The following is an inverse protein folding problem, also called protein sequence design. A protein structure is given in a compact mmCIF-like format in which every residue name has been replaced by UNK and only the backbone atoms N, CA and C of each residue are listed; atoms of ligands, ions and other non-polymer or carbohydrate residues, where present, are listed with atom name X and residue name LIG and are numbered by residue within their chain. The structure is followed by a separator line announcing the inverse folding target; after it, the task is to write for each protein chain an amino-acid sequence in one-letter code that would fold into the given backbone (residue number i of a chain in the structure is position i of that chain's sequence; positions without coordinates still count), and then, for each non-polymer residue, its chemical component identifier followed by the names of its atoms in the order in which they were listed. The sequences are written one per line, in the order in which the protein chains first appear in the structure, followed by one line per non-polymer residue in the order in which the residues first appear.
data_IF_014221282425
#
_entry.id   IF_014221282425
#
_cell.length_a   1.000
_cell.length_b   1.000
_cell.length_c   1.000
_cell.angle_alpha   90.00
_cell.angle_beta   90.00
_cell.angle_gamma   90.00
#
_symmetry.space_group_name_H-M   'P 1'
#
loop_
_entity.id
_entity.type
_entity.pdbx_description
1 polymer ?
#
# COMPACT_ATOMS: atom_id res chain seq x y z
N UNK A 1 10.67 -13.13 -6.69
CA UNK A 1 9.52 -12.58 -6.53
C UNK A 1 8.22 -13.44 -6.99
N UNK A 2 7.06 -13.91 -5.60
CA UNK A 2 6.44 -14.55 -6.48
C UNK A 2 5.16 -13.90 -6.58
N UNK A 3 4.11 -13.77 -7.54
CA UNK A 3 2.89 -13.28 -7.66
C UNK A 3 1.47 -14.22 -7.32
N UNK A 4 0.87 -14.09 -6.45
CA UNK A 4 -0.11 -14.67 -6.10
C UNK A 4 -1.68 -14.01 -6.20
N UNK A 5 -2.56 -14.10 -7.06
CA UNK A 5 -4.02 -13.80 -7.13
C UNK A 5 -5.22 -15.11 -6.35
N UNK A 6 -5.10 -13.75 -4.58
CA UNK A 6 -6.07 -14.86 -3.68
C UNK A 6 -6.59 -13.51 -2.94
N UNK A 7 -7.56 -14.15 -2.18
CA UNK A 7 -7.91 -12.99 -1.13
C UNK A 7 -6.97 -12.49 -0.34
N UNK A 8 -7.07 -11.24 -0.39
CA UNK A 8 -5.57 -10.20 0.62
C UNK A 8 -5.91 -10.64 2.10
N UNK A 9 -7.08 -10.55 2.31
CA UNK A 9 -7.27 -10.52 4.18
C UNK A 9 -7.98 -11.60 4.21
N UNK A 10 -7.81 -13.23 3.83
CA UNK A 10 -7.92 -14.49 3.91
C UNK A 10 -6.90 -14.81 4.50
N UNK A 11 -7.38 -15.59 5.89
CA UNK A 11 -6.08 -16.46 7.00
C UNK A 11 -5.75 -17.87 5.91
N UNK A 12 -4.70 -17.67 5.87
CA UNK A 12 -3.81 -19.61 5.60
C UNK A 12 -3.77 -19.14 4.26
N UNK A 13 -3.86 -18.22 3.33
CA UNK A 13 -4.29 -18.24 1.64
C UNK A 13 -2.29 -17.86 1.54
N UNK A 14 -1.62 -17.19 2.27
CA UNK A 14 -0.33 -16.75 1.75
C UNK A 14 0.31 -17.87 2.20
N UNK A 15 1.11 -19.30 2.31
CA UNK A 15 1.92 -20.34 3.58
C UNK A 15 2.96 -19.52 3.84
N UNK A 16 3.80 -18.86 3.18
CA UNK A 16 5.36 -18.45 3.14
C UNK A 16 5.06 -17.07 3.23
N UNK A 17 6.42 -15.98 3.98
CA UNK A 17 6.29 -14.90 4.26
C UNK A 17 6.85 -14.46 2.57
N UNK A 18 6.46 -13.14 2.33
CA UNK A 18 6.85 -12.66 1.02
C UNK A 18 8.16 -11.72 0.19
N UNK A 19 8.67 -11.13 -0.18
CA UNK A 19 9.62 -10.42 0.05
C UNK A 19 9.52 -9.08 -0.53
N UNK A 20 7.70 -9.44 -1.21
CA UNK A 20 7.59 -7.72 -2.03
C UNK A 20 6.13 -7.96 -2.02
N UNK A 21 5.25 -6.90 -1.68
CA UNK A 21 4.08 -6.58 -1.68
C UNK A 21 3.75 -5.23 -3.15
N UNK A 22 3.27 -5.62 -4.09
CA UNK A 22 3.42 -4.03 -4.75
C UNK A 22 1.59 -4.08 -4.84
N UNK A 23 1.47 -2.25 -4.58
CA UNK A 23 0.41 -1.73 -4.60
C UNK A 23 0.15 -1.16 -5.68
N UNK A 24 -0.63 -0.91 -6.51
CA UNK A 24 -1.23 0.12 -7.34
C UNK A 24 -2.74 0.24 -7.12
N UNK A 25 -3.25 0.80 -6.80
CA UNK A 25 -5.00 1.33 -6.95
C UNK A 25 -5.92 0.42 -6.16
N UNK A 26 -5.07 -0.35 -5.38
CA UNK A 26 -5.93 -1.66 -4.36
C UNK A 26 -6.29 -0.96 -3.05
N UNK A 27 -5.45 -0.04 -2.53
CA UNK A 27 -5.58 0.57 -1.39
C UNK A 27 -6.85 1.66 -1.43
N UNK A 28 -6.69 2.03 -2.58
CA UNK A 28 -7.59 3.33 -2.31
C UNK A 28 -8.52 2.76 -2.99
N UNK A 29 -8.77 1.89 -3.55
CA UNK A 29 -10.23 0.76 -3.75
C UNK A 29 -11.46 0.57 -2.50
N UNK A 30 -10.09 0.66 -1.05
CA UNK A 30 -10.35 -0.37 0.14
C UNK A 30 -11.26 0.99 0.66
N UNK A 31 -12.93 1.10 1.34
CA UNK A 31 -13.12 1.91 2.21
C UNK A 31 -12.06 2.35 3.22
N UNK A 32 -12.24 2.76 3.74
CA UNK A 32 -11.33 3.59 4.62
C UNK A 32 -11.44 2.93 6.02
N UNK A 33 -12.52 2.55 6.51
CA UNK A 33 -12.33 1.46 7.67
C UNK A 33 -11.55 0.09 7.51
N UNK A 34 -10.99 0.17 6.08
CA UNK A 34 -10.43 -1.22 5.95
C UNK A 34 -8.66 -0.84 6.16
N UNK A 35 -8.30 0.17 6.17
CA UNK A 35 -6.81 0.59 5.96
C UNK A 35 -6.43 0.14 7.00
N UNK A 36 -6.46 -0.18 8.46
CA UNK A 36 -5.55 -0.80 9.43
C UNK A 36 -5.47 -1.76 9.12
N UNK A 37 -6.48 -2.29 8.88
CA UNK A 37 -6.75 -4.18 8.40
C UNK A 37 -6.12 -4.42 7.48
N UNK A 38 -5.62 -3.42 6.22
CA UNK A 38 -4.39 -3.43 5.03
C UNK A 38 -3.27 -3.11 5.77
N UNK A 39 -2.63 -2.32 6.14
CA UNK A 39 -1.40 -1.92 6.99
C UNK A 39 -1.35 -3.55 7.81
N UNK A 40 -1.95 -3.58 8.53
CA UNK A 40 -1.52 -4.49 9.72
C UNK A 40 -1.32 -6.15 8.98
N UNK A 41 -2.04 -6.34 7.63
CA UNK A 41 -1.91 -7.32 6.82
C UNK A 41 -0.16 -7.62 6.01
N UNK A 42 -0.40 -6.11 5.18
CA UNK A 42 0.60 -6.20 4.65
C UNK A 42 2.10 -6.34 5.77
N UNK A 43 2.20 -5.77 6.88
CA UNK A 43 3.42 -6.01 7.45
C UNK A 43 3.18 -7.82 8.12
N UNK A 44 1.98 -8.33 7.92
CA UNK A 44 1.95 -10.25 8.50
C UNK A 44 2.72 -10.68 6.93
N UNK A 45 2.53 -10.32 6.24
CA UNK A 45 2.81 -10.58 4.68
C UNK A 45 4.36 -10.78 4.38
N UNK A 46 4.68 -9.32 4.66
CA UNK A 46 6.41 -9.42 4.53
C UNK A 46 7.28 -10.01 5.90
N UNK A 47 8.40 -10.40 5.42
CA UNK A 47 9.41 -10.69 6.28
C UNK A 47 9.98 -9.55 6.61
N UNK A 48 11.01 -9.69 7.59
CA UNK A 48 11.55 -8.11 8.13
C UNK A 48 12.62 -8.14 6.78
N UNK A 49 13.04 -6.59 6.28
CA UNK A 49 13.75 -6.06 5.15
C UNK A 49 13.26 -6.86 4.06
N UNK A 50 11.87 -6.93 4.21
CA UNK A 50 10.87 -7.42 2.75
C UNK A 50 10.30 -5.85 2.20
N UNK A 51 9.68 -5.32 1.09
CA UNK A 51 9.14 -4.33 0.91
C UNK A 51 7.83 -4.18 0.60
N UNK A 52 7.35 -3.58 0.92
CA UNK A 52 5.97 -3.02 0.12
C UNK A 52 6.15 -1.37 -1.14
N UNK A 53 6.23 -1.90 -2.15
CA UNK A 53 6.35 -1.11 -3.47
C UNK A 53 5.35 -0.65 -4.04
N UNK A 54 4.68 0.59 -4.40
CA UNK A 54 3.66 0.71 -5.23
C UNK A 54 3.53 2.44 -5.26
N UNK A 55 2.34 2.59 -5.74
CA UNK A 55 1.90 4.09 -6.28
C UNK A 55 0.43 3.96 -5.22
N UNK A 56 0.89 5.36 -4.48
CA UNK A 56 -0.06 5.72 -4.00
C UNK A 56 -0.75 7.05 -3.93
N UNK A 57 -2.16 6.66 -4.12
CA UNK A 57 -3.08 8.01 -4.27
C UNK A 57 -3.32 8.98 -2.90
N UNK A 58 -2.95 10.24 -3.13
CA UNK A 58 -3.10 10.89 -2.25
C UNK A 58 -3.70 12.17 -2.77
N UNK A 59 -4.92 12.36 -1.62
CA UNK A 59 -6.22 13.19 -1.98
C UNK A 59 -6.89 13.15 -0.86
N UNK A 60 -7.60 14.75 -0.69
CA UNK A 60 -8.57 14.44 0.29
C UNK A 60 -9.50 14.66 0.61
N UNK A 61 -10.10 13.45 -0.45
CA UNK A 61 -11.90 13.23 -0.84
C UNK A 61 -12.22 12.48 -0.06
N UNK A 62 -13.40 12.51 0.01
CA UNK A 62 -14.02 11.34 0.98
C UNK A 62 -15.06 10.41 -0.04
N UNK A 63 -15.01 11.33 -1.13
CA UNK A 63 -15.70 10.38 -1.87
C UNK A 63 -14.94 9.17 -2.69
N UNK A 64 -15.53 7.75 -3.00
CA UNK A 64 -14.72 7.16 -3.74
C UNK A 64 -15.63 5.68 -4.29
N UNK A 65 -14.97 5.16 -5.00
CA UNK A 65 -13.44 5.09 -4.89
C UNK A 65 -13.16 5.39 -6.40
N UNK A 66 -11.41 6.28 -6.20
CA UNK A 66 -10.38 5.90 -5.25
C UNK A 66 -10.89 6.51 -4.00
N UNK A 67 -10.22 6.14 -3.10
CA UNK A 67 -10.60 7.35 -1.92
C UNK A 67 -9.27 7.42 -1.14
N UNK A 68 -9.39 8.64 -1.47
CA UNK A 68 -7.70 9.62 -0.59
C UNK A 68 -7.27 9.42 0.15
N UNK A 69 -5.97 9.26 0.49
CA UNK A 69 -5.43 9.25 1.78
C UNK A 69 -4.39 10.75 2.13
N UNK A 70 -4.26 11.04 3.25
CA UNK A 70 -3.07 12.08 2.93
C UNK A 70 -1.79 11.29 3.54
N UNK A 71 -0.68 12.18 2.78
CA UNK A 71 0.68 11.39 3.09
C UNK A 71 0.98 11.07 4.87
N UNK A 72 0.83 12.11 5.39
CA UNK A 72 0.92 11.78 7.18
C UNK A 72 0.07 10.69 7.68
N UNK A 73 -1.07 10.38 7.26
CA UNK A 73 -1.86 9.47 7.86
C UNK A 73 -1.37 8.14 7.14
N UNK A 74 -0.92 8.13 5.61
CA UNK A 74 -0.42 6.70 5.41
C UNK A 74 0.98 6.36 6.25
N UNK A 75 1.90 7.37 6.34
CA UNK A 75 3.16 7.43 7.52
C UNK A 75 2.55 6.46 9.43
N UNK A 76 1.30 7.07 9.68
CA UNK A 76 1.00 6.98 10.77
C UNK A 76 0.34 5.47 10.85
N UNK A 77 -0.12 4.92 9.41
CA UNK A 77 -0.11 3.34 9.49
C UNK A 77 1.06 2.68 8.92
N UNK A 78 2.29 2.90 8.30
CA UNK A 78 3.03 2.07 8.46
C UNK A 78 4.51 2.11 9.19
N UNK A 79 4.49 3.62 9.62
CA UNK A 79 5.52 3.27 9.92
C UNK A 79 5.43 2.30 11.65
N UNK A 80 5.14 2.10 12.51
CA UNK A 80 5.10 1.32 13.56
C UNK A 80 5.75 0.07 12.72
N UNK A 81 5.65 -0.49 11.67
CA UNK A 81 6.46 -1.75 10.94
C UNK A 81 7.39 -1.58 9.71
N UNK A 82 7.13 -0.08 9.38
CA UNK A 82 8.15 -0.37 7.71
C UNK A 82 8.70 1.20 8.00
N UNK A 83 10.05 1.52 7.58
CA UNK A 83 10.69 2.65 6.93
C UNK A 83 10.36 3.17 5.75
N UNK A 84 10.74 4.05 5.53
CA UNK A 84 10.22 4.71 3.90
C UNK A 84 11.64 4.48 3.23
N UNK A 85 12.06 4.31 2.61
CA UNK A 85 13.41 4.08 1.76
C UNK A 85 13.31 5.18 0.30
N UNK A 86 12.04 5.30 -0.67
CA UNK A 86 12.27 5.95 -1.64
C UNK A 86 10.74 6.34 -1.83
N UNK A 87 11.03 7.66 -2.27
CA UNK A 87 9.62 8.05 -2.93
C UNK A 87 10.24 9.12 -4.30
N UNK A 88 9.09 8.91 -5.30
CA UNK A 88 8.88 9.40 -6.50
C UNK A 88 8.30 10.00 -7.08
N UNK A 89 8.01 10.95 -8.17
CA UNK A 89 6.53 11.04 -8.75
C UNK A 89 6.48 10.44 -9.69
N UNK A 90 5.55 10.05 -10.37
CA UNK A 90 5.47 9.03 -11.63
C UNK A 90 5.14 9.98 -12.47
N UNK A 91 5.68 9.69 -14.07
CA UNK A 91 5.17 10.46 -14.86
C UNK A 91 4.39 9.68 -15.58
N UNK A 92 3.60 8.88 -15.56
CA UNK A 92 2.69 7.97 -16.20
C UNK A 92 1.46 7.42 -16.06
N UNK A 93 0.84 8.65 -14.74
CA UNK A 93 -0.41 8.10 -14.27
C UNK A 93 -1.47 8.19 -14.95
N UNK A 94 -2.95 7.50 -14.97
CA UNK A 94 -2.98 7.85 -15.43
C UNK A 94 -4.27 9.02 -14.95
N UNK A 95 -5.26 9.65 -15.77
CA UNK A 95 -6.04 11.05 -15.70
C UNK A 95 -6.60 10.76 -14.67
N UNK A 96 -7.00 10.32 -13.96
CA UNK A 96 -7.88 10.15 -12.57
C UNK A 96 -6.57 10.46 -11.49
N UNK A 97 -5.48 9.99 -11.67
CA UNK A 97 -4.21 10.13 -10.67
C UNK A 97 -3.43 10.85 -10.51
N UNK A 98 -3.41 12.03 -11.80
CA UNK A 98 -2.39 12.36 -12.72
C UNK A 98 -1.91 13.58 -11.15
N UNK A 99 -0.98 13.81 -11.03
CA UNK A 99 -0.69 14.99 -9.92
C UNK A 99 -0.97 14.08 -8.13
N UNK A 100 -1.83 13.51 -8.37
CA UNK A 100 -2.21 13.04 -7.38
C UNK A 100 -1.24 11.61 -6.40
N UNK A 101 -0.80 10.88 -7.60
CA UNK A 101 -0.03 9.43 -7.09
C UNK A 101 1.33 9.82 -7.04
N UNK A 102 1.62 8.58 -5.79
CA UNK A 102 3.41 9.23 -5.46
C UNK A 102 3.85 7.07 -5.47
N UNK A 103 4.62 7.41 -6.18
CA UNK A 103 5.87 6.04 -6.03
C UNK A 103 6.43 6.25 -4.66
N UNK A 104 6.07 4.89 -3.75
CA UNK A 104 6.94 5.00 -2.21
C UNK A 104 7.14 3.33 -2.36
N UNK A 105 8.18 3.11 -1.60
CA UNK A 105 9.03 2.36 -1.10
C UNK A 105 8.84 1.67 0.15
N UNK A 106 8.11 1.08 1.13
CA UNK A 106 8.25 1.00 2.62
C UNK A 106 8.85 -0.17 2.82
N UNK A 107 10.23 -0.44 3.68
CA UNK A 107 11.13 -1.61 4.15
C UNK A 107 10.31 -1.59 5.92
N UNK A 108 9.82 -3.25 5.43
CA UNK A 108 9.44 -3.74 6.66
C UNK A 108 10.97 -4.00 7.81
N UNK A 109 10.61 -3.68 8.99
CA UNK A 109 11.24 -3.87 10.28
C UNK A 109 12.05 -4.82 10.25
#
# INVERSE_FOLDING_TARGET
ARVMEADFFADGVFTHPVDLVYERAFMCALPRQMREAWAKRVAELLQPGGRLAGFFYFDQTDRGPPFGIEPGELAALLRPAFDLIEEATPGDSIPVFAGKERWQVWQRR
#
